data_IF_902688468580
#
_entry.id   IF_902688468580
#
_cell.length_a   1.000
_cell.length_b   1.000
_cell.length_c   1.000
_cell.angle_alpha   90.00
_cell.angle_beta   90.00
_cell.angle_gamma   90.00
#
_symmetry.space_group_name_H-M   'P 1'
#
loop_
_entity.id
_entity.type
_entity.pdbx_description
1 polymer ?
#
# COMPACT_ATOMS: atom_id res chain seq x y z
N UNK A 1 0.98 1.27 -2.88
CA UNK A 1 2.45 1.09 -3.00
C UNK A 1 3.37 1.88 -2.60
N UNK A 2 4.74 1.62 -2.23
CA UNK A 2 5.79 2.68 -1.76
C UNK A 2 7.05 2.19 -1.80
N UNK A 3 7.99 2.45 -2.91
CA UNK A 3 8.80 2.54 -3.26
C UNK A 3 10.12 3.22 -2.33
N UNK A 4 10.88 2.52 -2.09
CA UNK A 4 12.44 3.31 -0.99
C UNK A 4 13.68 2.36 -1.45
N UNK A 5 14.73 2.51 -1.02
CA UNK A 5 15.82 1.60 -1.00
C UNK A 5 15.88 0.40 -0.60
N UNK A 6 15.16 -0.11 0.41
CA UNK A 6 14.84 -1.34 0.94
C UNK A 6 13.27 -1.76 1.08
N UNK A 7 12.58 -2.78 1.27
CA UNK A 7 12.01 -3.55 1.73
C UNK A 7 11.85 -2.82 3.01
N UNK A 8 11.94 -3.08 3.97
CA UNK A 8 12.08 -2.44 5.24
C UNK A 8 12.40 -0.91 5.57
N UNK A 9 12.58 -0.12 4.58
CA UNK A 9 12.41 0.82 4.53
C UNK A 9 11.13 1.75 3.78
N UNK A 10 10.67 1.15 3.05
CA UNK A 10 9.40 1.32 2.24
C UNK A 10 8.42 1.40 3.54
N UNK A 11 8.41 0.08 3.89
CA UNK A 11 7.57 -0.19 4.87
C UNK A 11 7.45 0.85 6.03
N UNK A 12 8.29 1.19 6.64
CA UNK A 12 8.37 1.74 7.62
C UNK A 12 7.98 3.37 7.39
N UNK A 13 7.98 3.96 6.10
CA UNK A 13 8.25 5.27 5.07
C UNK A 13 6.68 5.36 5.40
N UNK A 14 5.76 4.16 4.85
CA UNK A 14 4.60 3.47 4.45
C UNK A 14 3.18 3.49 5.33
N UNK A 15 3.99 3.06 6.67
CA UNK A 15 3.37 2.80 7.83
C UNK A 15 2.33 3.61 8.22
N UNK A 16 2.83 5.09 8.46
CA UNK A 16 1.57 5.91 8.72
C UNK A 16 0.64 6.57 7.53
N UNK A 17 0.89 6.11 6.69
CA UNK A 17 -0.27 6.33 5.34
C UNK A 17 -1.18 4.94 5.61
N UNK A 18 -1.06 3.62 6.01
CA UNK A 18 -1.74 2.66 5.88
C UNK A 18 -2.51 3.17 7.43
N UNK A 19 -2.22 3.43 8.56
CA UNK A 19 -2.84 3.61 9.88
C UNK A 19 -3.84 4.58 9.77
N UNK A 20 -3.30 5.90 8.41
CA UNK A 20 -4.31 6.97 8.61
C UNK A 20 -5.71 6.31 7.34
N UNK A 21 -5.10 5.79 6.57
CA UNK A 21 -5.86 4.77 5.65
C UNK A 21 -7.28 4.51 6.37
N UNK A 22 -6.63 3.43 6.85
CA UNK A 22 -7.67 2.72 8.04
C UNK A 22 -8.63 3.50 8.38
N UNK A 23 -8.06 4.57 9.18
CA UNK A 23 -9.32 5.41 9.97
C UNK A 23 -10.23 6.10 9.33
N UNK A 24 -10.35 6.11 8.20
CA UNK A 24 -10.62 6.67 6.76
C UNK A 24 -11.63 5.52 6.27
N UNK A 25 -10.84 3.90 5.92
CA UNK A 25 -11.20 2.84 5.40
C UNK A 25 -12.23 1.94 6.02
N UNK A 26 -12.01 1.69 7.27
CA UNK A 26 -12.78 1.22 8.55
C UNK A 26 -14.03 0.87 8.28
N UNK A 27 -14.47 2.65 8.92
CA UNK A 27 -15.71 3.06 9.23
C UNK A 27 -17.13 2.64 7.79
N UNK A 28 -16.04 2.83 6.31
CA UNK A 28 -16.82 2.84 5.11
C UNK A 28 -17.11 1.46 4.16
N UNK A 29 -16.31 0.72 5.31
CA UNK A 29 -16.34 -0.92 4.89
C UNK A 29 -15.16 -1.20 3.91
N UNK A 30 -14.33 -0.26 3.35
CA UNK A 30 -13.76 -0.32 2.22
C UNK A 30 -12.43 -0.98 2.62
N UNK A 31 -11.82 -1.08 3.92
CA UNK A 31 -11.04 -2.31 4.16
C UNK A 31 -11.25 -3.21 5.23
N UNK A 32 -11.09 -4.37 4.97
CA UNK A 32 -11.79 -6.29 6.13
C UNK A 32 -11.28 -5.69 7.30
N UNK A 33 -12.39 -4.96 8.28
CA UNK A 33 -11.80 -5.16 9.28
C UNK A 33 -12.95 -5.85 10.17
N UNK A 34 -12.94 -6.54 11.46
CA UNK A 34 -13.67 -7.01 11.80
C UNK A 34 -14.71 -5.96 12.82
N UNK A 35 -15.97 -6.32 13.00
CA UNK A 35 -16.75 -5.18 14.23
C UNK A 35 -15.87 -4.70 14.95
N UNK A 36 -15.26 -5.26 15.82
CA UNK A 36 -14.23 -4.98 16.98
C UNK A 36 -13.24 -4.17 16.80
N UNK A 37 -12.70 -4.54 15.26
CA UNK A 37 -11.35 -3.60 14.90
C UNK A 37 -11.85 -2.45 14.32
N UNK A 38 -12.98 -2.25 13.99
CA UNK A 38 -13.68 -0.81 13.45
C UNK A 38 -14.21 -0.02 14.62
N UNK A 39 -14.61 -0.83 15.97
CA UNK A 39 -15.01 0.21 16.74
C UNK A 39 -13.82 0.65 17.15
N UNK A 40 -12.46 -0.08 17.33
CA UNK A 40 -11.36 0.41 17.96
C UNK A 40 -10.77 1.76 17.05
N UNK A 41 -11.07 1.48 15.69
CA UNK A 41 -10.28 2.66 14.79
C UNK A 41 -11.05 3.53 15.04
N UNK A 42 -12.63 3.60 14.84
CA UNK A 42 -13.43 4.56 15.22
C UNK A 42 -13.38 5.53 16.54
N UNK A 43 -13.15 4.48 17.52
CA UNK A 43 -12.57 5.31 19.01
C UNK A 43 -10.61 5.84 18.95
N UNK A 44 -10.27 5.98 18.01
CA UNK A 44 -9.42 5.93 18.33
C UNK A 44 -8.05 5.17 19.27
N UNK A 45 -8.09 4.10 18.62
CA UNK A 45 -7.61 2.99 19.67
C UNK A 45 -7.85 2.95 21.12
N UNK A 46 -8.85 3.69 21.65
CA UNK A 46 -9.09 3.22 22.79
C UNK A 46 -9.91 1.95 23.78
N UNK A 47 -10.02 1.06 22.85
CA UNK A 47 -10.22 -0.33 23.07
C UNK A 47 -9.21 -1.02 23.13
N UNK A 48 -8.65 -1.39 24.66
CA UNK A 48 -7.54 -1.67 24.70
C UNK A 48 -7.76 -3.34 24.54
N UNK A 49 -6.19 -3.55 24.22
CA UNK A 49 -5.89 -5.43 23.64
C UNK A 49 -6.73 -5.50 22.06
N UNK A 50 -7.10 -4.59 21.39
CA UNK A 50 -7.87 -4.86 19.88
C UNK A 50 -6.61 -4.78 18.96
N UNK A 51 -6.01 -5.80 18.55
CA UNK A 51 -5.24 -5.93 17.36
C UNK A 51 -5.65 -5.18 16.51
N UNK A 52 -5.19 -4.39 15.61
CA UNK A 52 -5.44 -3.74 14.10
C UNK A 52 -4.29 -4.32 13.45
N UNK A 53 -4.74 -4.63 11.72
CA UNK A 53 -4.02 -4.95 11.03
C UNK A 53 -3.13 -4.30 10.91
N UNK A 54 -1.81 -4.77 10.43
CA UNK A 54 -0.52 -4.08 9.99
C UNK A 54 0.03 -4.09 8.66
N UNK A 55 0.45 -3.01 8.61
CA UNK A 55 1.36 -3.01 6.87
C UNK A 55 1.83 -4.21 6.92
N UNK A 56 2.95 -4.76 7.53
CA UNK A 56 3.46 -5.84 6.94
C UNK A 56 2.93 -7.10 6.81
N UNK A 57 1.28 -7.13 7.91
CA UNK A 57 0.90 -8.33 7.26
C UNK A 57 -0.01 -7.74 5.36
N UNK A 58 -0.48 -7.01 5.59
CA UNK A 58 -0.63 -6.15 4.10
C UNK A 58 -0.09 -6.53 2.68
N UNK A 59 1.22 -6.44 3.45
CA UNK A 59 2.64 -6.76 2.09
C UNK A 59 2.67 -8.32 2.00
N UNK A 60 2.80 -8.93 3.11
CA UNK A 60 2.62 -10.45 2.92
C UNK A 60 1.71 -11.02 2.56
N UNK A 61 0.38 -10.20 2.47
CA UNK A 61 -0.69 -10.64 2.03
C UNK A 61 -1.00 -10.38 0.33
N UNK A 62 0.23 -9.43 0.07
CA UNK A 62 0.42 -9.30 -1.58
C UNK A 62 -0.89 -7.72 -1.73
N UNK A 63 -1.30 -7.38 -0.99
CA UNK A 63 -2.26 -6.02 -0.70
C UNK A 63 -1.33 -4.82 -0.97
N UNK A 64 -0.55 -4.96 -0.66
CA UNK A 64 0.55 -3.60 -0.45
C UNK A 64 1.59 -4.11 -1.31
N UNK A 65 2.36 -3.14 -1.70
CA UNK A 65 3.40 -3.50 -2.28
C UNK A 65 4.43 -2.62 -2.00
N UNK A 66 5.68 -2.94 -1.15
CA UNK A 66 6.21 -2.09 -0.61
C UNK A 66 8.18 -2.25 -0.72
N UNK A 67 8.77 -1.88 -1.26
CA UNK A 67 9.97 -2.54 -1.63
C UNK A 67 10.68 -1.59 -2.77
N UNK A 68 11.67 -1.98 -3.04
CA UNK A 68 12.45 -0.91 -4.15
C UNK A 68 11.78 -1.13 -5.73
N UNK A 69 12.16 -0.36 -6.79
CA UNK A 69 11.73 -0.94 -7.68
C UNK A 69 11.50 -2.03 -8.47
N UNK A 70 12.60 -2.59 -8.00
CA UNK A 70 13.20 -4.07 -9.04
C UNK A 70 11.41 -4.57 -8.21
N UNK A 71 11.59 -4.50 -6.84
CA UNK A 71 10.63 -5.82 -5.76
C UNK A 71 9.26 -5.07 -6.77
N UNK A 72 8.85 -4.09 -6.83
CA UNK A 72 7.74 -3.37 -7.66
C UNK A 72 7.36 -4.12 -9.23
N UNK A 73 8.45 -4.20 -9.85
CA UNK A 73 8.35 -4.20 -11.40
C UNK A 73 8.56 -6.10 -10.93
N UNK A 74 8.79 -7.18 -10.61
CA UNK A 74 8.54 -8.69 -10.21
C UNK A 74 7.10 -8.56 -9.62
N UNK A 75 6.76 -7.83 -8.55
CA UNK A 75 5.39 -7.82 -8.60
C UNK A 75 4.20 -7.86 -9.20
N UNK A 76 4.61 -6.92 -10.39
CA UNK A 76 3.49 -6.67 -11.18
C UNK A 76 3.40 -7.46 -12.40
N UNK A 77 4.59 -8.18 -12.85
CA UNK A 77 4.83 -9.09 -13.43
C UNK A 77 4.34 -10.43 -12.85
N UNK A 78 4.43 -10.76 -11.89
CA UNK A 78 3.60 -12.02 -11.13
C UNK A 78 2.13 -11.91 -11.72
N UNK A 79 1.76 -9.91 -11.33
CA UNK A 79 0.22 -10.36 -11.60
C UNK A 79 -0.13 -10.25 -13.16
N UNK A 80 0.78 -9.90 -14.18
CA UNK A 80 0.32 -10.60 -15.36
C UNK A 80 0.66 -11.65 -15.96
N UNK A 81 1.14 -12.49 -15.44
CA UNK A 81 1.37 -13.94 -15.51
C UNK A 81 -0.27 -14.42 -14.65
N UNK A 82 -0.86 -13.80 -13.44
CA UNK A 82 -1.63 -14.60 -12.68
C UNK A 82 -2.77 -13.86 -13.62
N UNK A 83 -3.13 -13.29 -14.48
CA UNK A 83 -4.02 -11.85 -14.89
C UNK A 83 -3.82 -11.73 -16.71
N UNK A 84 -3.63 -12.93 -17.35
CA UNK A 84 -3.45 -12.62 -18.44
C UNK A 84 -4.19 -11.70 -19.41
N UNK A 85 -4.03 -10.58 -19.69
CA UNK A 85 -4.51 -9.39 -20.39
C UNK A 85 -4.78 -8.09 -19.67
N UNK A 86 -4.00 -8.03 -18.42
CA UNK A 86 -4.28 -6.75 -17.60
C UNK A 86 -3.42 -5.70 -18.24
N UNK A 87 -3.52 -4.80 -19.01
CA UNK A 87 -3.31 -4.01 -20.08
C UNK A 87 -3.60 -2.62 -18.75
N UNK A 88 -3.86 -2.33 -17.73
CA UNK A 88 -3.54 -1.04 -17.03
C UNK A 88 -3.50 -1.07 -15.50
N UNK A 89 -2.68 -0.56 -14.79
CA UNK A 89 -2.78 -0.33 -13.48
C UNK A 89 -2.97 1.02 -12.82
N UNK A 90 -3.70 1.39 -11.63
CA UNK A 90 -3.76 2.25 -11.54
C UNK A 90 -3.14 2.89 -10.04
N UNK A 91 -2.32 3.75 -9.86
CA UNK A 91 -1.36 4.12 -9.05
C UNK A 91 -1.71 5.28 -8.32
N UNK A 92 -2.60 5.39 -7.34
CA UNK A 92 -2.87 6.04 -6.33
C UNK A 92 -2.00 6.35 -5.30
N UNK A 93 -2.49 7.77 -4.83
CA UNK A 93 -2.61 8.40 -3.70
C UNK A 93 -3.12 7.62 -2.31
N UNK A 94 -2.70 7.30 -0.94
CA UNK A 94 -2.92 6.91 -0.15
C UNK A 94 -3.24 8.06 0.71
N UNK A 95 -4.58 8.28 1.41
CA UNK A 95 -5.06 8.91 2.40
C UNK A 95 -3.93 9.88 3.27
N UNK A 96 -3.83 11.00 3.43
CA UNK A 96 -2.56 11.56 4.33
C UNK A 96 -1.42 11.27 3.59
N UNK A 97 -1.18 11.27 2.59
CA UNK A 97 0.38 11.23 1.75
C UNK A 97 0.25 12.49 1.43
N UNK A 98 0.98 13.07 1.64
CA UNK A 98 1.62 14.64 1.08
C UNK A 98 2.14 14.56 -0.45
N UNK A 99 2.01 15.80 -0.46
CA UNK A 99 1.97 16.35 -2.37
C UNK A 99 2.96 15.85 -3.13
N UNK A 100 4.42 16.05 -2.04
CA UNK A 100 5.33 15.86 -2.21
C UNK A 100 6.24 14.43 -2.11
N UNK A 101 5.95 13.68 -1.68
CA UNK A 101 5.48 12.46 -1.11
C UNK A 101 5.49 11.54 -2.82
N UNK A 102 4.09 11.95 -2.88
CA UNK A 102 3.28 11.36 -3.61
C UNK A 102 3.89 11.60 -5.23
N UNK A 103 4.48 12.74 -5.35
CA UNK A 103 5.39 12.92 -6.52
C UNK A 103 6.19 12.58 -6.78
N UNK A 104 7.38 12.33 -5.91
CA UNK A 104 8.53 11.39 -5.97
C UNK A 104 7.96 10.28 -6.51
N UNK A 105 7.11 9.27 -5.43
CA UNK A 105 6.62 7.90 -5.76
C UNK A 105 6.28 8.07 -7.41
N UNK A 106 5.50 8.93 -8.08
CA UNK A 106 5.34 9.00 -9.51
C UNK A 106 6.50 9.13 -10.23
N UNK A 107 7.57 9.86 -10.21
CA UNK A 107 9.15 10.58 -10.45
C UNK A 107 9.90 8.74 -10.88
N UNK A 108 9.79 8.04 -9.37
CA UNK A 108 10.48 6.95 -9.40
C UNK A 108 9.66 5.42 -10.26
N UNK A 109 8.28 5.26 -10.30
CA UNK A 109 7.51 4.68 -10.88
C UNK A 109 7.64 4.81 -12.66
N UNK A 110 7.98 6.49 -13.09
CA UNK A 110 8.36 7.01 -14.57
C UNK A 110 9.34 6.41 -14.93
N UNK A 111 10.42 6.65 -13.78
CA UNK A 111 11.66 6.60 -14.36
C UNK A 111 12.17 4.79 -14.22
N UNK A 112 11.77 4.55 -13.37
CA UNK A 112 12.37 2.82 -12.93
C UNK A 112 11.43 2.07 -13.00
N UNK A 113 10.34 1.69 -12.89
CA UNK A 113 9.46 0.47 -13.26
C UNK A 113 8.74 0.21 -14.64
N UNK A 114 8.11 1.46 -15.24
CA UNK A 114 7.42 1.73 -16.46
C UNK A 114 8.85 0.87 -17.84
N UNK A 115 9.63 1.27 -17.84
CA UNK A 115 10.71 1.26 -18.48
C UNK A 115 10.63 -0.24 -19.05
N UNK A 116 10.54 -0.91 -17.27
CA UNK A 116 10.54 -2.91 -17.74
C UNK A 116 9.27 -3.43 -18.61
N UNK A 117 8.18 -2.70 -18.55
CA UNK A 117 7.00 -3.17 -19.20
C UNK A 117 6.56 -2.44 -20.78
N UNK A 118 7.25 -3.06 -21.41
CA UNK A 118 7.41 -2.43 -22.75
C UNK A 118 5.68 -3.53 -23.52
N UNK A 119 4.92 -2.22 -23.78
CA UNK A 119 3.47 -2.33 -24.78
C UNK A 119 3.99 -2.90 -25.99
#
# INVERSE_FOLDING_TARGET
MFIAESKEKAIKLARPYFEEAMKFAGPLGVMPLTPEQNESVVNKGRTAGVALPTLDEAVEAGSWICGTSEDVVESLKVIEEKYPGVERVNIAAVMGMPLDVFKNQLSIVSEEVMPSFKN
#
